data_IF_768802268241
#
_entry.id   IF_768802268241
#
_cell.length_a   1.000
_cell.length_b   1.000
_cell.length_c   1.000
_cell.angle_alpha   90.00
_cell.angle_beta   90.00
_cell.angle_gamma   90.00
#
_symmetry.space_group_name_H-M   'P 1'
#
loop_
_entity.id
_entity.type
_entity.pdbx_description
1 polymer ?
#
# COMPACT_ATOMS: atom_id res chain seq x y z
N UNK A 1 -14.94 -2.96 16.05
CA UNK A 1 -13.65 -3.40 16.02
C UNK A 1 -13.18 -3.43 14.58
N UNK A 2 -12.00 -2.75 14.93
CA UNK A 2 -11.21 -2.48 13.79
C UNK A 2 -10.26 -3.70 13.24
N UNK A 3 -10.40 -4.31 12.13
CA UNK A 3 -9.66 -5.56 12.21
C UNK A 3 -8.65 -5.48 12.08
N UNK A 4 -7.75 -6.33 12.74
CA UNK A 4 -6.03 -6.22 13.35
C UNK A 4 -5.28 -6.78 11.56
N UNK A 5 -6.05 -6.96 11.00
CA UNK A 5 -5.17 -7.52 9.52
C UNK A 5 -5.51 -6.77 8.55
N UNK A 6 -6.13 -5.36 8.74
CA UNK A 6 -6.26 -3.99 8.13
C UNK A 6 -4.83 -3.73 7.84
N UNK A 7 -4.39 -3.58 6.02
CA UNK A 7 -2.72 -2.95 6.03
C UNK A 7 -3.39 -1.61 4.92
N UNK A 8 -2.69 -0.43 5.36
CA UNK A 8 -2.78 1.04 4.82
C UNK A 8 -1.70 1.41 4.38
N UNK A 9 -1.41 2.08 3.06
CA UNK A 9 -0.26 2.73 3.01
C UNK A 9 -0.91 3.93 2.59
N UNK A 10 0.29 4.57 3.19
CA UNK A 10 0.08 6.15 3.24
C UNK A 10 0.84 6.90 2.45
N UNK A 11 0.61 7.73 1.58
CA UNK A 11 1.60 8.51 0.40
C UNK A 11 1.20 9.83 0.23
N UNK A 12 2.00 11.11 0.35
CA UNK A 12 1.86 11.80 0.28
C UNK A 12 0.28 12.75 1.08
N UNK A 13 0.16 12.51 2.04
CA UNK A 13 -0.89 12.88 2.79
C UNK A 13 -2.09 11.92 2.47
N UNK A 14 -2.31 10.99 1.62
CA UNK A 14 -3.55 10.20 0.98
C UNK A 14 -3.22 8.71 1.50
N UNK A 15 -4.55 8.25 1.88
CA UNK A 15 -4.22 7.25 2.63
C UNK A 15 -4.85 5.76 1.30
N UNK A 16 -4.40 4.84 1.57
CA UNK A 16 -5.17 3.91 0.74
C UNK A 16 -5.13 2.48 1.24
N UNK A 17 -6.12 2.01 0.95
CA UNK A 17 -6.37 0.84 1.73
C UNK A 17 -7.29 -0.33 0.51
N UNK A 18 -7.73 -1.40 1.20
CA UNK A 18 -8.54 -2.40 0.18
C UNK A 18 -7.93 -3.71 -0.47
N UNK A 19 -6.47 -3.56 -0.31
CA UNK A 19 -5.25 -4.62 -1.09
C UNK A 19 -6.02 -5.67 -0.94
N UNK A 20 -5.78 -6.31 -2.96
CA UNK A 20 -5.99 -7.76 -2.78
C UNK A 20 -4.67 -8.45 -2.63
N UNK A 21 -3.58 -7.73 -2.66
CA UNK A 21 -2.65 -8.83 -1.84
C UNK A 21 -1.46 -7.96 -1.52
N UNK A 22 -0.93 -8.16 -0.41
CA UNK A 22 -0.15 -7.51 0.29
C UNK A 22 1.16 -8.91 0.62
N UNK A 23 2.37 -8.27 0.56
CA UNK A 23 3.50 -9.00 0.86
C UNK A 23 4.54 -7.61 1.72
N UNK A 24 4.86 -8.19 2.94
CA UNK A 24 5.37 -7.39 4.00
C UNK A 24 6.79 -8.07 4.23
N UNK A 25 8.39 -7.77 3.93
CA UNK A 25 8.89 -8.72 4.22
C UNK A 25 10.21 -7.91 4.96
N UNK A 26 10.90 -8.36 6.35
CA UNK A 26 11.72 -8.10 7.15
C UNK A 26 12.49 -9.59 7.33
N UNK A 27 14.30 -9.09 7.11
CA UNK A 27 15.19 -10.10 7.37
C UNK A 27 16.54 -9.55 7.92
N UNK A 28 16.97 -9.97 9.22
CA UNK A 28 18.08 -9.27 9.63
C UNK A 28 19.29 -9.03 8.40
N UNK A 29 19.54 -10.13 7.02
CA UNK A 29 20.56 -9.63 6.59
C UNK A 29 20.12 -8.32 5.57
N UNK A 30 19.04 -7.39 5.89
CA UNK A 30 18.55 -6.75 4.51
C UNK A 30 19.01 -5.29 5.58
N UNK A 31 19.10 -4.61 5.00
CA UNK A 31 19.57 -3.01 5.47
C UNK A 31 17.90 -2.02 5.58
N UNK A 32 16.89 -2.59 4.45
CA UNK A 32 15.84 -2.05 4.51
C UNK A 32 14.63 -3.06 4.42
N UNK A 33 13.64 -3.05 4.95
CA UNK A 33 12.54 -3.58 4.84
C UNK A 33 11.81 -3.07 3.49
N UNK A 34 11.32 -4.65 2.87
CA UNK A 34 10.51 -4.04 1.68
C UNK A 34 8.64 -4.46 1.98
N UNK A 35 7.89 -4.04 0.70
CA UNK A 35 6.64 -4.35 1.08
C UNK A 35 6.50 -4.07 -0.46
N UNK A 36 5.30 -4.97 -1.15
CA UNK A 36 4.47 -5.03 -2.07
C UNK A 36 2.64 -5.02 -1.68
N UNK A 37 2.17 -3.65 -2.40
CA UNK A 37 0.51 -3.87 -2.36
C UNK A 37 0.26 -4.19 -3.35
N UNK A 38 -0.91 -4.86 -3.87
CA UNK A 38 -1.12 -4.77 -5.40
C UNK A 38 -3.05 -4.89 -5.34
N UNK A 39 -3.38 -4.00 -6.06
CA UNK A 39 -5.35 -4.22 -6.72
C UNK A 39 -5.29 -3.46 -7.88
N UNK A 40 -5.91 -4.41 -8.46
CA UNK A 40 -6.87 -3.93 -9.82
C UNK A 40 -8.12 -3.16 -10.04
N UNK A 41 -7.67 -1.97 -10.03
CA UNK A 41 -8.97 -0.92 -10.53
C UNK A 41 -8.80 -0.66 -11.51
N UNK A 42 -10.21 -1.14 -12.57
CA UNK A 42 -10.30 -1.25 -13.90
C UNK A 42 -11.59 -1.55 -14.18
N UNK A 43 -11.81 0.05 -14.13
CA UNK A 43 -14.09 -0.52 -14.86
C UNK A 43 -13.78 0.36 -16.37
N UNK A 44 -14.38 0.12 -17.60
CA UNK A 44 -14.53 1.03 -18.65
C UNK A 44 -15.12 2.09 -18.34
N UNK A 45 -14.29 3.00 -19.03
CA UNK A 45 -15.13 4.70 -18.93
C UNK A 45 -13.85 5.55 -17.46
N UNK A 46 -13.31 4.92 -16.99
CA UNK A 46 -12.11 5.62 -15.85
C UNK A 46 -11.00 6.06 -16.42
N UNK A 47 -10.77 7.11 -16.44
CA UNK A 47 -9.29 7.93 -16.85
C UNK A 47 -8.44 8.13 -15.05
N UNK A 48 -8.40 6.86 -15.14
CA UNK A 48 -7.28 6.77 -13.44
C UNK A 48 -6.19 7.64 -13.40
N UNK A 49 -5.97 9.02 -13.69
CA UNK A 49 -4.62 9.64 -12.53
C UNK A 49 -3.54 8.35 -11.78
N UNK A 50 -2.62 8.23 -12.30
CA UNK A 50 -1.78 7.04 -11.56
C UNK A 50 -1.65 7.80 -10.44
N UNK A 51 -2.50 7.07 -9.03
CA UNK A 51 -2.41 7.91 -7.45
C UNK A 51 -1.24 7.67 -7.06
N UNK A 52 -0.35 6.92 -7.38
CA UNK A 52 0.82 7.12 -6.51
C UNK A 52 2.12 7.43 -7.22
N UNK A 53 3.01 8.42 -6.88
CA UNK A 53 4.30 8.76 -6.96
C UNK A 53 5.24 8.14 -7.05
N UNK A 54 5.99 7.82 -7.79
CA UNK A 54 7.49 7.14 -7.28
C UNK A 54 8.19 8.09 -6.96
N UNK A 55 9.14 7.48 -5.74
CA UNK A 55 10.09 7.99 -5.12
C UNK A 55 9.25 9.21 -4.04
N UNK A 56 8.09 9.31 -3.50
CA UNK A 56 7.06 9.76 -2.97
C UNK A 56 7.17 8.82 -1.07
N UNK A 57 7.11 10.33 -0.23
CA UNK A 57 7.55 9.80 1.24
C UNK A 57 5.98 8.36 1.52
N UNK A 58 6.36 7.71 1.58
CA UNK A 58 5.41 6.51 2.10
C UNK A 58 5.41 5.55 3.45
N UNK A 59 4.31 5.64 4.85
CA UNK A 59 4.48 4.58 5.53
C UNK A 59 3.22 3.22 5.43
N UNK A 60 3.49 2.57 5.73
CA UNK A 60 2.92 1.27 5.86
C UNK A 60 2.53 0.90 7.11
N UNK A 61 1.07 1.21 7.33
CA UNK A 61 0.75 0.53 8.53
C UNK A 61 -0.31 -0.96 8.49
N UNK A 62 -0.12 -2.02 9.69
CA UNK A 62 -1.19 -3.09 9.60
C UNK A 62 -1.22 -2.83 10.95
N UNK A 63 -3.13 -3.54 10.79
CA UNK A 63 -4.15 -2.67 11.91
C UNK A 63 -4.44 -1.45 12.47
N UNK A 64 -5.91 -0.69 11.79
CA UNK A 64 -6.13 0.29 12.03
C UNK A 64 -6.63 1.06 13.19
#
# INVERSE_FOLDING_TARGET
MIDPNVVTLTVDQHDYAGWKSVEISAGIERQARSFEVSITWQWPGTEISHPITPGAACEVRIGG
#
